data_IF_226404904030
#
_entry.id   IF_226404904030
#
_cell.length_a   1.000
_cell.length_b   1.000
_cell.length_c   1.000
_cell.angle_alpha   90.00
_cell.angle_beta   90.00
_cell.angle_gamma   90.00
#
_symmetry.space_group_name_H-M   'P 1'
#
loop_
_entity.id
_entity.type
_entity.pdbx_description
1 polymer ?
#
# COMPACT_ATOMS: atom_id res chain seq x y z
N UNK A 1 15.77 -3.77 -2.23
CA UNK A 1 16.07 -2.86 -1.89
C UNK A 1 15.01 -1.72 -2.07
N UNK A 2 14.77 -1.04 -0.96
CA UNK A 2 13.96 -0.05 -0.68
C UNK A 2 14.21 1.39 -1.96
N UNK A 3 13.19 1.75 -2.26
CA UNK A 3 12.82 2.49 -2.89
C UNK A 3 13.59 4.11 -2.05
N UNK A 4 14.69 4.59 -3.03
CA UNK A 4 15.52 5.93 -2.74
C UNK A 4 14.52 7.49 -2.76
N UNK A 5 14.78 8.28 -2.42
CA UNK A 5 13.49 9.48 -2.37
C UNK A 5 13.60 10.07 -4.22
N UNK A 6 14.84 9.89 -4.45
CA UNK A 6 14.65 10.05 -6.09
C UNK A 6 13.90 9.31 -7.27
N UNK A 7 14.15 7.57 -7.11
CA UNK A 7 13.36 7.07 -7.36
C UNK A 7 11.78 7.48 -7.06
N UNK A 8 11.38 7.47 -5.57
CA UNK A 8 10.05 7.63 -5.36
C UNK A 8 9.81 8.64 -6.12
N UNK A 9 9.81 10.00 -6.35
CA UNK A 9 9.62 10.88 -7.06
C UNK A 9 8.97 10.25 -8.85
N UNK A 10 9.99 9.87 -9.36
CA UNK A 10 9.32 9.08 -10.66
C UNK A 10 8.52 8.17 -10.56
N UNK A 11 8.67 7.35 -9.72
CA UNK A 11 7.27 6.34 -9.44
C UNK A 11 5.96 7.03 -9.32
N UNK A 12 6.15 8.39 -8.39
CA UNK A 12 4.96 9.01 -7.86
C UNK A 12 4.61 9.64 -9.17
N UNK A 13 5.41 10.09 -10.34
CA UNK A 13 4.91 10.92 -11.31
C UNK A 13 4.48 9.92 -12.48
N UNK A 14 5.33 8.41 -11.93
CA UNK A 14 4.43 7.29 -13.35
C UNK A 14 2.61 7.21 -12.45
N UNK A 15 2.73 7.20 -11.51
CA UNK A 15 1.19 7.13 -10.94
C UNK A 15 0.27 8.42 -11.12
N UNK A 16 1.01 9.59 -11.27
CA UNK A 16 -0.03 10.76 -12.10
C UNK A 16 -0.20 10.71 -12.99
N UNK A 17 0.95 10.18 -14.06
CA UNK A 17 0.59 9.99 -15.51
C UNK A 17 -0.63 8.78 -15.87
N UNK A 18 -0.61 7.66 -15.02
CA UNK A 18 -1.78 6.38 -14.90
C UNK A 18 -3.03 6.96 -14.72
N UNK A 19 -2.92 7.94 -13.97
CA UNK A 19 -3.81 8.66 -13.49
C UNK A 19 -4.84 9.39 -14.11
N UNK A 20 -3.81 10.24 -14.85
CA UNK A 20 -4.52 11.55 -15.96
C UNK A 20 -4.82 10.51 -17.32
N UNK A 21 -3.87 9.44 -17.81
CA UNK A 21 -4.63 8.55 -18.37
C UNK A 21 -5.76 7.91 -18.61
N UNK A 22 -6.63 8.03 -17.37
CA UNK A 22 -8.01 7.84 -17.01
C UNK A 22 -8.21 6.10 -16.39
N UNK A 23 -6.86 5.68 -15.84
CA UNK A 23 -6.60 4.60 -15.49
C UNK A 23 -8.14 4.43 -13.83
N UNK A 24 -8.66 3.32 -13.62
CA UNK A 24 -9.67 2.88 -12.71
C UNK A 24 -8.77 2.40 -11.59
N UNK A 25 -7.79 1.61 -11.81
CA UNK A 25 -7.16 1.07 -10.95
C UNK A 25 -5.52 1.57 -10.74
N UNK A 26 -4.47 1.40 -10.33
CA UNK A 26 -3.37 1.60 -10.03
C UNK A 26 -2.77 0.68 -9.15
N UNK A 27 -1.76 0.03 -9.18
CA UNK A 27 -0.98 -0.85 -8.60
C UNK A 27 0.51 -0.78 -8.20
N UNK A 28 0.84 -0.59 -7.07
CA UNK A 28 2.34 -0.89 -7.11
C UNK A 28 2.67 -1.56 -6.00
N UNK A 29 4.04 -2.09 -6.81
CA UNK A 29 4.66 -3.55 -6.08
C UNK A 29 5.77 -2.81 -5.54
N UNK A 30 6.06 -1.60 -4.89
CA UNK A 30 7.36 -1.34 -4.71
C UNK A 30 7.06 -0.69 -3.36
N UNK A 31 8.15 -0.35 -2.56
CA UNK A 31 8.40 0.14 -1.03
C UNK A 31 9.47 0.48 -0.53
N UNK A 32 9.64 1.74 0.21
CA UNK A 32 10.85 2.43 0.84
C UNK A 32 10.31 2.96 2.32
N UNK A 33 11.62 3.12 3.26
CA UNK A 33 11.27 3.71 4.53
C UNK A 33 9.95 5.08 4.70
N UNK A 34 9.47 4.27 6.15
CA UNK A 34 8.71 5.93 6.16
C UNK A 34 8.82 6.89 6.93
N UNK A 35 8.76 7.97 6.59
CA UNK A 35 9.68 9.16 6.86
C UNK A 35 9.07 10.47 7.11
N UNK A 36 9.12 11.45 7.05
CA UNK A 36 8.70 12.91 7.45
C UNK A 36 8.48 13.42 6.62
N UNK A 37 8.91 12.92 5.27
CA UNK A 37 8.58 13.46 3.93
C UNK A 37 7.11 12.87 3.05
N UNK A 38 6.78 12.03 3.73
CA UNK A 38 5.53 11.17 3.31
C UNK A 38 4.64 11.64 3.09
N UNK A 39 4.04 13.07 4.28
CA UNK A 39 2.73 13.97 3.93
C UNK A 39 2.58 14.72 2.75
N UNK A 40 3.86 15.05 1.99
CA UNK A 40 3.88 15.69 1.01
C UNK A 40 3.95 14.97 -0.36
N UNK A 41 4.07 13.89 -0.26
CA UNK A 41 4.11 12.60 -1.61
C UNK A 41 3.06 12.13 -1.60
N UNK A 42 1.91 12.14 -0.32
CA UNK A 42 0.70 11.80 -0.71
C UNK A 42 -0.43 12.64 -1.18
N UNK A 43 -0.19 14.12 -0.76
CA UNK A 43 -0.63 14.86 -1.81
C UNK A 43 -0.39 15.17 -3.17
N UNK A 44 0.84 15.15 -3.64
CA UNK A 44 1.53 15.22 -4.45
C UNK A 44 1.40 13.83 -5.66
N UNK A 45 1.34 12.77 -5.41
CA UNK A 45 1.62 11.72 -5.90
C UNK A 45 -0.08 10.70 -5.62
N UNK A 46 -0.53 10.64 -4.91
CA UNK A 46 -1.41 9.54 -4.26
C UNK A 46 -2.67 9.48 -4.20
N UNK A 47 -3.08 11.22 -4.32
CA UNK A 47 -4.83 12.00 -3.55
C UNK A 47 -5.39 11.92 -5.25
N UNK A 48 -5.69 10.70 -5.83
CA UNK A 48 -6.20 10.62 -7.21
C UNK A 48 -7.84 10.06 -6.90
N UNK A 49 -8.96 10.96 -6.19
CA UNK A 49 -10.10 10.48 -6.03
C UNK A 49 -10.82 9.45 -7.14
N UNK A 50 -11.90 8.59 -6.96
CA UNK A 50 -11.91 7.89 -7.92
C UNK A 50 -11.17 6.89 -8.41
N UNK A 51 -10.06 6.68 -8.27
CA UNK A 51 -9.12 5.49 -9.14
C UNK A 51 -8.80 5.28 -7.44
N UNK A 52 -8.69 4.04 -7.62
CA UNK A 52 -8.42 2.68 -6.94
C UNK A 52 -6.88 2.78 -6.65
N UNK A 53 -5.76 2.86 -5.67
CA UNK A 53 -4.96 2.82 -5.61
C UNK A 53 -4.24 1.41 -4.57
N UNK A 54 -3.78 0.61 -5.16
CA UNK A 54 -3.31 -0.07 -4.29
C UNK A 54 -1.88 -0.13 -4.17
N UNK A 55 -0.97 -0.85 -2.94
CA UNK A 55 0.15 -1.05 -2.57
C UNK A 55 0.67 -1.98 -1.97
N UNK A 56 1.69 -2.92 -2.00
CA UNK A 56 2.08 -3.70 -1.19
C UNK A 56 2.83 -3.61 -0.01
N UNK A 57 1.75 -3.82 1.15
CA UNK A 57 2.83 -3.69 2.50
C UNK A 57 3.98 -3.71 2.84
N UNK A 58 4.67 -4.92 2.02
CA UNK A 58 6.12 -5.12 2.03
C UNK A 58 6.25 -6.44 2.26
N UNK A 59 7.58 -7.01 2.21
CA UNK A 59 7.95 -8.38 2.24
C UNK A 59 8.71 -8.90 3.15
N UNK A 60 9.09 -7.68 4.45
CA UNK A 60 10.27 -7.80 5.38
C UNK A 60 9.66 -8.09 6.92
N UNK A 61 8.46 -8.74 6.89
CA UNK A 61 7.47 -8.79 8.63
C UNK A 61 7.21 -7.35 9.08
N UNK A 62 7.05 -7.20 10.11
CA UNK A 62 6.70 -5.94 11.21
C UNK A 62 7.36 -5.19 10.72
N UNK A 63 7.15 -3.71 10.37
CA UNK A 63 7.57 -2.93 9.60
C UNK A 63 6.70 -2.26 8.94
N UNK A 64 7.05 -0.43 8.90
CA UNK A 64 6.48 0.33 8.00
C UNK A 64 7.05 0.46 6.79
N UNK A 65 6.09 0.75 5.77
CA UNK A 65 7.32 1.19 4.34
C UNK A 65 6.02 2.11 4.10
N UNK A 66 6.59 3.26 2.68
CA UNK A 66 5.99 4.22 2.20
C UNK A 66 5.83 3.35 0.58
N UNK A 67 5.08 3.90 -0.51
CA UNK A 67 3.89 4.59 0.11
C UNK A 67 2.54 3.87 0.89
N UNK A 68 2.65 2.76 1.14
CA UNK A 68 1.25 1.85 1.83
C UNK A 68 0.68 2.19 2.80
N UNK A 69 2.22 3.15 3.76
CA UNK A 69 1.87 4.20 5.08
C UNK A 69 0.56 5.13 4.60
N UNK A 70 0.18 5.67 3.48
CA UNK A 70 -0.36 6.83 2.85
C UNK A 70 -1.89 6.65 3.12
N UNK A 71 -2.72 7.90 3.56
CA UNK A 71 -4.11 7.73 3.78
C UNK A 71 -4.82 7.50 2.88
N UNK A 72 -4.00 7.96 1.49
CA UNK A 72 -5.05 7.69 -0.15
C UNK A 72 -4.91 6.37 -0.86
N UNK A 73 -4.18 5.51 -0.61
CA UNK A 73 -3.73 3.91 -0.66
C UNK A 73 -4.69 3.05 -0.03
N UNK A 74 -5.01 1.89 -1.26
CA UNK A 74 -4.79 0.44 -0.06
C UNK A 74 -3.74 -0.30 0.31
N UNK A 75 -3.18 -0.68 1.62
CA UNK A 75 -2.19 -0.95 1.75
C UNK A 75 -2.87 -2.78 1.87
N UNK A 76 -1.88 -3.53 0.67
CA UNK A 76 -2.30 -5.43 0.92
C UNK A 76 -1.57 -5.88 1.19
N UNK A 77 -2.00 -6.52 2.12
CA UNK A 77 -1.22 -7.64 3.04
C UNK A 77 -0.82 -8.68 2.10
N UNK A 78 0.05 -9.74 2.86
CA UNK A 78 0.18 -11.33 2.56
C UNK A 78 0.08 -11.90 3.26
N UNK A 79 -0.62 -13.11 2.75
CA UNK A 79 -1.43 -14.53 3.23
C UNK A 79 -0.23 -15.65 2.52
N UNK A 80 -0.51 -16.55 3.61
CA UNK A 80 -0.16 -18.19 3.10
C UNK A 80 -1.46 -19.04 2.45
N UNK A 81 -1.48 -19.10 1.56
CA UNK A 81 -2.35 -19.79 0.62
C UNK A 81 -2.39 -21.10 0.68
N UNK A 82 -3.05 -22.17 1.77
CA UNK A 82 -2.82 -23.67 1.79
C UNK A 82 -4.51 -24.21 1.27
N UNK A 83 -4.28 -25.35 0.14
CA UNK A 83 -5.68 -26.05 -0.23
C UNK A 83 -6.37 -26.47 0.93
N UNK A 84 -7.49 -26.13 1.06
CA UNK A 84 -8.43 -26.74 1.94
C UNK A 84 -9.86 -27.60 1.41
N UNK A 85 -9.79 -28.20 1.82
CA UNK A 85 -11.43 -29.02 1.26
C UNK A 85 -12.49 -28.43 1.98
N UNK A 86 -13.12 -26.73 1.83
CA UNK A 86 -14.57 -26.12 2.44
C UNK A 86 -14.82 -25.61 0.84
N UNK A 87 -15.94 -24.28 1.39
CA UNK A 87 -16.65 -24.35 0.18
C UNK A 87 -15.79 -23.19 -0.79
N UNK A 88 -14.69 -22.56 -0.17
CA UNK A 88 -13.69 -21.56 -0.92
C UNK A 88 -12.54 -22.46 -1.19
N UNK A 89 -12.08 -23.61 -1.05
CA UNK A 89 -10.92 -24.09 -1.46
C UNK A 89 -9.52 -24.04 -0.90
N UNK A 90 -9.75 -22.70 -0.26
CA UNK A 90 -8.16 -22.50 0.10
C UNK A 90 -8.59 -22.04 1.91
N UNK A 91 -7.95 -22.19 2.87
CA UNK A 91 -7.19 -21.79 3.72
C UNK A 91 -6.28 -20.92 4.14
N UNK A 92 -6.11 -19.47 5.09
CA UNK A 92 -5.37 -18.48 4.48
C UNK A 92 -4.85 -18.72 6.20
N UNK A 93 -3.60 -18.09 6.07
CA UNK A 93 -2.76 -17.58 7.09
C UNK A 93 -2.24 -16.19 7.24
N UNK A 94 -1.87 -15.75 8.04
CA UNK A 94 -0.70 -14.35 7.86
C UNK A 94 0.74 -14.92 7.19
N UNK A 95 1.07 -14.23 5.92
CA UNK A 95 2.26 -14.31 5.70
C UNK A 95 3.54 -13.96 6.62
N UNK A 96 4.60 -14.54 6.73
CA UNK A 96 5.89 -14.13 8.13
C UNK A 96 6.42 -12.82 7.53
N UNK A 97 6.09 -12.64 5.90
CA UNK A 97 7.17 -11.81 5.34
C UNK A 97 5.51 -10.45 4.92
N UNK A 98 4.50 -10.61 5.58
CA UNK A 98 3.75 -9.18 5.06
C UNK A 98 3.95 -8.02 6.23
N UNK A 99 3.92 -6.78 5.61
CA UNK A 99 4.71 -5.72 5.85
C UNK A 99 2.87 -5.18 7.03
N UNK A 100 3.18 -4.68 8.00
CA UNK A 100 2.73 -4.12 9.34
C UNK A 100 3.06 -3.28 9.97
N UNK A 101 2.39 -2.35 10.42
CA UNK A 101 2.87 -1.48 11.59
C UNK A 101 1.72 -0.15 11.40
N UNK A 102 2.17 0.65 12.11
CA UNK A 102 1.61 2.18 12.34
C UNK A 102 2.49 3.10 11.93
N UNK A 103 2.68 3.99 11.00
CA UNK A 103 3.34 5.11 10.68
C UNK A 103 3.59 5.81 12.07
N UNK A 104 4.82 6.62 12.10
CA UNK A 104 5.72 7.22 12.77
C UNK A 104 5.12 8.47 12.78
N UNK A 105 4.42 8.89 11.80
CA UNK A 105 4.46 10.54 10.67
C UNK A 105 3.56 10.55 10.55
N UNK A 106 2.16 9.60 10.44
CA UNK A 106 0.97 9.97 9.92
C UNK A 106 0.11 9.55 10.88
N UNK A 107 -0.81 10.91 11.77
CA UNK A 107 -1.78 10.48 12.17
C UNK A 107 -3.06 9.85 11.90
N UNK A 108 -3.62 8.92 12.41
CA UNK A 108 -4.88 7.98 11.48
C UNK A 108 -5.87 9.12 11.82
N UNK A 109 -6.48 9.42 10.36
CA UNK A 109 -7.03 10.87 10.02
C UNK A 109 -8.47 10.00 10.83
N UNK A 110 -9.27 10.39 11.00
CA UNK A 110 -10.81 9.94 11.48
C UNK A 110 -11.79 9.73 10.30
N UNK A 111 -10.96 8.97 9.87
CA UNK A 111 -12.04 8.33 8.55
C UNK A 111 -11.23 7.00 8.52
N UNK A 112 -11.17 6.38 9.61
CA UNK A 112 -11.13 4.92 9.00
C UNK A 112 -12.72 4.22 8.85
N UNK A 113 -13.29 4.88 7.59
CA UNK A 113 -14.31 4.32 6.95
C UNK A 113 -14.02 3.32 5.84
N UNK A 114 -14.31 2.00 7.15
CA UNK A 114 -14.72 0.85 5.48
C UNK A 114 -13.96 -0.20 4.83
N UNK A 115 -11.91 0.18 5.17
CA UNK A 115 -11.05 -0.32 4.15
C UNK A 115 -10.11 -0.97 5.52
N UNK A 116 -10.70 -2.28 6.04
CA UNK A 116 -9.19 -3.04 6.97
C UNK A 116 -8.79 -3.49 5.89
N UNK A 117 -7.74 -3.91 6.27
CA UNK A 117 -6.03 -4.82 5.60
C UNK A 117 -7.04 -5.93 4.85
N UNK A 118 -6.83 -5.84 3.57
CA UNK A 118 -7.40 -6.62 2.82
C UNK A 118 -7.05 -8.08 2.71
N UNK A 119 -7.21 -9.03 3.59
CA UNK A 119 -6.71 -10.39 3.87
C UNK A 119 -7.76 -11.06 2.74
N UNK A 120 -7.38 -11.27 1.91
CA UNK A 120 -7.93 -12.08 0.50
C UNK A 120 -8.27 -13.31 1.80
#
# INVERSE_FOLDING_TARGET
MPVSPSSLINLGTAVNRAAAMGANEISNSYGGNDSSSDSSYDSTYFNHPGIAITVSSGDNGYGVQYPAASQYVTAVGGTTLNRASNARGWSETAWSGAGSGCSAYFIVGTRLGLWGSFTI
#
